data_IF_810733505413
#
_entry.id   IF_810733505413
#
_cell.length_a   1.000
_cell.length_b   1.000
_cell.length_c   1.000
_cell.angle_alpha   90.00
_cell.angle_beta   90.00
_cell.angle_gamma   90.00
#
_symmetry.space_group_name_H-M   'P 1'
#
loop_
_entity.id
_entity.type
_entity.pdbx_description
1 polymer ?
#
# COMPACT_ATOMS: atom_id res chain seq x y z
N UNK A 1 28.02 18.61 -15.43
CA UNK A 1 27.84 17.16 -14.51
C UNK A 1 28.08 16.20 -15.18
N UNK A 2 28.41 14.95 -14.63
CA UNK A 2 28.56 13.15 -15.17
C UNK A 2 27.43 12.75 -14.56
N UNK A 3 26.60 12.05 -15.14
CA UNK A 3 25.85 10.58 -14.38
C UNK A 3 25.69 9.65 -15.61
N UNK A 4 26.22 8.00 -14.70
CA UNK A 4 26.13 7.05 -15.44
C UNK A 4 27.19 7.38 -16.73
N UNK A 5 28.04 7.76 -16.42
CA UNK A 5 29.33 7.76 -17.39
C UNK A 5 29.07 8.87 -18.57
N UNK A 6 28.13 9.47 -18.31
CA UNK A 6 27.42 10.57 -19.36
C UNK A 6 27.65 12.07 -18.83
N UNK A 7 28.46 12.73 -20.00
CA UNK A 7 28.92 13.97 -19.35
C UNK A 7 27.85 15.03 -20.01
N UNK A 8 27.42 15.81 -19.06
CA UNK A 8 26.07 16.86 -19.67
C UNK A 8 27.04 18.56 -19.47
N UNK A 9 26.78 19.47 -20.27
CA UNK A 9 27.19 20.71 -20.37
C UNK A 9 26.67 21.84 -20.32
N UNK A 10 26.54 22.86 -19.82
CA UNK A 10 25.57 24.23 -19.90
C UNK A 10 25.61 24.44 -21.65
N UNK A 11 24.35 24.76 -22.37
CA UNK A 11 23.65 24.54 -23.32
C UNK A 11 24.03 23.59 -24.00
N UNK A 12 24.08 22.75 -23.67
CA UNK A 12 23.54 21.04 -24.57
C UNK A 12 22.28 21.06 -24.56
N UNK A 13 21.12 21.66 -23.52
CA UNK A 13 19.91 22.05 -23.41
C UNK A 13 19.35 21.14 -22.55
N UNK A 14 19.95 20.33 -22.09
CA UNK A 14 19.81 19.36 -20.88
C UNK A 14 20.14 19.82 -19.64
N UNK A 15 21.30 20.29 -19.27
CA UNK A 15 22.14 21.00 -18.61
C UNK A 15 21.30 22.21 -18.57
N UNK A 16 20.92 23.18 -17.24
CA UNK A 16 20.33 24.87 -17.24
C UNK A 16 21.15 25.01 -16.05
N UNK A 17 21.84 26.51 -16.41
CA UNK A 17 22.16 27.23 -14.82
C UNK A 17 20.68 27.84 -14.64
N UNK A 18 20.18 28.12 -13.53
CA UNK A 18 18.56 29.22 -13.34
C UNK A 18 19.13 30.46 -13.16
N UNK A 19 19.91 30.89 -12.66
CA UNK A 19 20.33 32.35 -12.52
C UNK A 19 20.75 32.91 -11.15
N UNK A 20 20.37 31.94 -10.08
CA UNK A 20 19.79 32.10 -8.59
C UNK A 20 21.22 31.12 -7.78
N UNK A 21 22.45 31.13 -8.25
CA UNK A 21 23.39 29.78 -7.45
C UNK A 21 22.82 28.44 -7.83
N UNK A 22 21.61 28.06 -8.64
CA UNK A 22 21.22 26.20 -8.70
C UNK A 22 21.44 26.47 -10.21
N UNK A 23 21.10 24.71 -10.13
CA UNK A 23 21.19 24.37 -11.75
C UNK A 23 20.13 23.12 -11.42
N UNK A 24 19.66 22.93 -13.03
CA UNK A 24 19.11 21.68 -13.47
C UNK A 24 19.43 20.90 -14.20
N UNK A 25 19.47 19.81 -14.41
CA UNK A 25 19.97 18.60 -15.01
C UNK A 25 18.49 17.79 -15.61
N UNK A 26 17.83 17.58 -16.86
CA UNK A 26 17.29 16.61 -17.31
C UNK A 26 17.62 15.79 -17.80
N UNK A 27 17.82 14.28 -17.49
CA UNK A 27 18.25 13.28 -18.54
C UNK A 27 17.16 13.24 -19.93
N UNK A 28 17.84 12.81 -20.62
CA UNK A 28 17.14 12.61 -21.81
C UNK A 28 16.78 10.98 -22.06
N UNK A 29 15.38 10.83 -22.53
CA UNK A 29 15.02 9.67 -22.98
C UNK A 29 16.27 8.20 -23.58
N UNK A 30 16.93 9.16 -24.38
CA UNK A 30 18.14 8.07 -24.85
C UNK A 30 18.92 7.91 -24.06
N UNK A 31 18.87 8.30 -22.74
CA UNK A 31 20.58 7.96 -21.66
C UNK A 31 19.24 7.46 -20.39
N UNK A 32 18.22 7.14 -20.65
CA UNK A 32 17.44 6.83 -19.73
C UNK A 32 18.38 5.86 -18.36
N UNK A 33 17.67 5.84 -17.41
CA UNK A 33 18.71 5.35 -16.30
C UNK A 33 17.77 4.07 -15.79
N UNK A 34 18.33 2.90 -16.16
CA UNK A 34 17.75 1.25 -15.53
C UNK A 34 17.67 1.93 -13.54
N UNK A 35 17.21 0.84 -12.80
CA UNK A 35 17.13 0.86 -11.99
C UNK A 35 18.57 0.54 -11.28
N UNK A 36 18.91 1.36 -10.15
CA UNK A 36 20.10 1.58 -9.86
C UNK A 36 20.13 2.26 -8.67
N UNK A 37 21.63 2.80 -7.65
CA UNK A 37 21.92 3.68 -7.50
C UNK A 37 22.36 4.53 -8.16
N UNK A 38 23.02 5.64 -8.65
CA UNK A 38 23.92 6.58 -9.54
C UNK A 38 24.76 7.77 -8.42
N UNK A 39 25.54 7.73 -8.82
CA UNK A 39 26.63 9.51 -8.61
C UNK A 39 26.41 10.30 -9.73
N UNK A 40 26.04 11.39 -9.07
CA UNK A 40 25.71 12.54 -9.83
C UNK A 40 26.65 13.37 -9.81
N UNK A 41 27.84 13.64 -10.49
CA UNK A 41 28.93 14.58 -10.08
C UNK A 41 29.36 15.96 -10.81
N UNK A 42 29.04 16.74 -10.20
CA UNK A 42 29.16 17.88 -10.51
C UNK A 42 30.14 18.74 -10.47
N UNK A 43 30.52 19.59 -11.49
CA UNK A 43 31.87 20.44 -11.47
C UNK A 43 31.47 21.23 -11.98
N UNK A 44 32.24 22.70 -11.33
CA UNK A 44 31.92 24.19 -11.47
C UNK A 44 33.41 24.44 -11.83
N UNK A 45 33.23 25.19 -12.80
CA UNK A 45 34.82 26.13 -13.55
C UNK A 45 34.74 27.51 -13.34
N UNK A 46 35.40 27.73 -13.18
CA UNK A 46 35.32 29.50 -12.87
C UNK A 46 36.04 30.24 -14.35
N UNK A 47 36.11 31.46 -14.58
CA UNK A 47 36.78 32.11 -16.11
C UNK A 47 38.25 32.25 -16.18
N UNK A 48 38.58 31.93 -15.05
CA UNK A 48 40.43 31.53 -15.00
C UNK A 48 40.67 30.25 -15.27
N UNK A 49 39.70 29.47 -15.20
CA UNK A 49 40.05 27.73 -15.49
C UNK A 49 39.90 26.85 -13.80
N UNK A 50 39.71 27.54 -12.71
CA UNK A 50 39.52 26.67 -11.52
C UNK A 50 38.45 25.89 -11.29
N UNK A 51 38.97 24.88 -11.04
CA UNK A 51 36.96 24.19 -10.74
C UNK A 51 37.10 23.26 -9.42
N UNK A 52 36.28 23.05 -9.15
CA UNK A 52 35.87 22.55 -7.77
C UNK A 52 34.55 21.26 -8.26
N UNK A 53 34.67 20.11 -7.73
CA UNK A 53 33.94 18.89 -7.81
C UNK A 53 33.15 18.82 -6.68
N UNK A 54 32.08 18.09 -6.48
CA UNK A 54 30.87 17.51 -5.99
C UNK A 54 31.65 16.34 -5.51
N UNK A 55 31.96 15.73 -3.93
CA UNK A 55 32.69 15.40 -3.17
C UNK A 55 31.24 14.23 -2.88
N UNK A 56 30.02 14.19 -2.81
CA UNK A 56 28.84 13.31 -2.44
C UNK A 56 28.92 12.13 -3.33
N UNK A 57 27.86 11.17 -2.86
CA UNK A 57 28.35 9.67 -3.80
C UNK A 57 26.63 9.69 -3.29
N UNK A 58 26.10 8.47 -4.74
CA UNK A 58 24.67 7.84 -4.15
C UNK A 58 23.45 9.14 -4.40
N UNK A 59 23.73 9.85 -5.10
CA UNK A 59 22.36 11.28 -5.06
C UNK A 59 21.59 10.97 -5.62
N UNK A 60 21.17 9.95 -6.62
CA UNK A 60 20.20 9.70 -7.57
C UNK A 60 20.22 8.07 -7.22
N UNK A 61 18.28 7.58 -6.46
CA UNK A 61 18.13 6.49 -6.80
C UNK A 61 17.22 6.44 -8.20
N UNK A 62 17.64 5.52 -9.01
CA UNK A 62 16.15 4.73 -9.61
C UNK A 62 15.58 3.66 -9.40
N UNK A 63 14.21 3.48 -9.09
CA UNK A 63 13.53 2.12 -8.77
C UNK A 63 11.83 2.39 -9.45
N UNK A 64 12.43 2.03 -10.47
CA UNK A 64 11.09 1.45 -11.07
C UNK A 64 10.52 -0.12 -10.90
N UNK A 65 10.62 -0.69 -9.67
CA UNK A 65 10.22 -1.94 -9.44
C UNK A 65 8.89 -1.86 -8.39
N UNK A 66 7.90 -1.98 -8.86
CA UNK A 66 6.82 -1.93 -7.78
C UNK A 66 7.10 -2.99 -6.84
N UNK A 67 6.27 -2.20 -5.31
CA UNK A 67 6.27 -3.71 -4.07
C UNK A 67 5.52 -5.30 -4.52
N UNK A 68 5.67 -5.69 -3.47
CA UNK A 68 5.46 -6.81 -3.49
C UNK A 68 3.41 -6.54 -3.77
N UNK A 69 2.66 -7.85 -3.99
CA UNK A 69 1.56 -7.54 -3.89
C UNK A 69 0.29 -7.33 -2.28
N UNK A 70 0.23 -6.55 -1.53
CA UNK A 70 -0.54 -6.76 -0.33
C UNK A 70 -1.67 -7.97 -0.63
N UNK A 71 -1.94 -7.99 0.70
CA UNK A 71 -3.01 -8.98 0.83
C UNK A 71 -4.31 -8.61 1.81
N UNK A 72 -5.95 -8.94 1.73
CA UNK A 72 -6.37 -8.91 2.20
C UNK A 72 -6.84 -10.78 3.12
N UNK A 73 -6.63 -10.31 4.05
CA UNK A 73 -7.56 -12.06 4.82
C UNK A 73 -9.00 -11.82 4.77
N UNK A 74 -9.86 -13.00 3.97
CA UNK A 74 -11.23 -12.86 4.08
C UNK A 74 -11.59 -13.14 5.53
N UNK A 75 -12.96 -12.24 6.13
CA UNK A 75 -13.31 -12.44 7.17
C UNK A 75 -14.84 -12.08 7.06
N UNK A 76 -15.87 -13.20 7.68
CA UNK A 76 -16.97 -12.97 8.14
C UNK A 76 -17.65 -12.86 9.38
N UNK A 77 -17.86 -11.71 9.58
CA UNK A 77 -18.35 -11.66 11.23
C UNK A 77 -19.64 -10.88 11.41
N UNK A 78 -20.29 -11.05 12.75
CA UNK A 78 -21.51 -10.22 12.85
C UNK A 78 -21.00 -8.75 13.96
N UNK A 79 -19.49 -8.27 13.45
CA UNK A 79 -19.44 -7.13 13.87
C UNK A 79 -19.21 -6.34 12.83
N UNK A 80 -19.84 -5.02 13.24
CA UNK A 80 -19.76 -3.85 12.08
C UNK A 80 -18.73 -2.82 12.12
N UNK A 81 -18.21 -3.16 13.25
CA UNK A 81 -16.86 -2.49 13.20
C UNK A 81 -15.49 -3.25 13.27
N UNK A 82 -15.12 -4.55 12.67
CA UNK A 82 -14.48 -5.59 12.54
C UNK A 82 -12.62 -4.84 13.07
N UNK A 83 -12.00 -5.66 12.85
CA UNK A 83 -10.69 -5.79 12.83
C UNK A 83 -10.28 -6.53 11.18
N UNK A 84 -9.56 -5.91 10.18
CA UNK A 84 -9.24 -6.72 8.90
C UNK A 84 -7.54 -7.10 9.17
N UNK A 85 -7.01 -7.96 8.64
CA UNK A 85 -5.83 -7.90 8.50
C UNK A 85 -5.51 -8.58 7.07
N UNK A 86 -4.16 -8.74 6.93
CA UNK A 86 -3.13 -8.97 5.51
C UNK A 86 -1.95 -8.62 5.88
N UNK A 87 -1.33 -8.34 4.88
CA UNK A 87 -0.03 -8.96 4.75
C UNK A 87 0.65 -7.70 3.66
N UNK A 88 1.78 -6.60 3.84
CA UNK A 88 2.36 -6.11 2.97
C UNK A 88 3.80 -5.90 3.24
N UNK A 89 4.68 -5.09 2.56
CA UNK A 89 5.85 -5.24 2.93
C UNK A 89 6.32 -4.26 4.19
N UNK A 90 6.50 -4.26 5.30
CA UNK A 90 6.77 -3.31 6.05
C UNK A 90 7.87 -2.30 5.67
N UNK A 91 8.28 -1.72 4.79
CA UNK A 91 9.30 -0.50 4.30
C UNK A 91 8.11 0.33 3.29
N UNK A 92 6.86 -0.30 3.03
CA UNK A 92 6.41 0.42 1.53
C UNK A 92 4.97 1.47 2.52
N UNK A 93 4.37 2.62 2.14
CA UNK A 93 3.32 2.96 2.49
C UNK A 93 1.93 2.49 2.01
N UNK A 94 1.39 1.82 3.10
CA UNK A 94 -0.12 1.10 3.22
C UNK A 94 -1.05 2.11 3.22
N UNK A 95 -2.13 2.27 1.98
CA UNK A 95 -3.42 2.88 1.92
C UNK A 95 -4.56 1.31 1.95
N UNK A 96 -5.68 1.49 3.01
CA UNK A 96 -6.98 0.20 2.84
C UNK A 96 -7.72 1.57 2.50
N UNK A 97 -8.85 1.09 1.28
CA UNK A 97 -10.13 1.31 0.90
C UNK A 97 -11.32 0.19 1.31
N UNK A 98 -12.69 0.64 2.20
CA UNK A 98 -13.58 0.08 2.67
C UNK A 98 -14.44 1.03 2.51
N UNK A 99 -15.09 0.21 1.74
CA UNK A 99 -16.72 1.11 1.29
C UNK A 99 -16.84 2.76 1.16
N UNK A 100 -16.10 2.69 0.66
CA UNK A 100 -15.20 4.54 -0.38
C UNK A 100 -14.15 5.29 0.80
N UNK A 101 -14.26 4.55 2.24
CA UNK A 101 -13.62 4.99 3.12
C UNK A 101 -11.70 4.80 2.99
N UNK A 102 -10.98 5.63 2.93
CA UNK A 102 -9.56 5.33 2.96
C UNK A 102 -9.09 5.56 3.82
N UNK A 103 -8.36 4.68 4.40
CA UNK A 103 -7.41 4.34 5.88
C UNK A 103 -6.28 4.76 5.24
N UNK A 104 -5.32 5.47 6.14
CA UNK A 104 -4.01 5.29 5.71
C UNK A 104 -3.17 5.23 6.96
N UNK A 105 -1.41 4.62 6.76
CA UNK A 105 -1.14 4.80 7.98
C UNK A 105 -0.48 5.29 9.35
N UNK A 106 -0.65 5.63 10.93
CA UNK A 106 -0.52 6.49 10.91
C UNK A 106 -2.18 7.66 11.58
N UNK A 107 -3.26 6.98 10.81
CA UNK A 107 -4.44 7.70 11.16
C UNK A 107 -4.95 6.92 11.98
N UNK A 108 -4.46 5.96 13.03
CA UNK A 108 -4.58 5.29 14.26
C UNK A 108 -5.89 4.08 13.45
N UNK A 109 -6.16 4.02 12.98
CA UNK A 109 -6.91 3.14 12.17
C UNK A 109 -6.15 1.89 11.53
N UNK A 110 -4.98 2.52 10.86
CA UNK A 110 -4.78 1.66 10.09
C UNK A 110 -3.09 1.53 10.71
N UNK A 111 -2.69 0.41 11.39
CA UNK A 111 -1.46 0.13 11.93
C UNK A 111 -0.67 -1.30 10.94
N UNK A 112 0.48 -1.14 10.27
CA UNK A 112 1.27 -1.72 9.77
C UNK A 112 2.74 -2.25 11.21
N UNK A 113 2.32 -3.72 11.79
CA UNK A 113 2.80 -4.09 12.77
C UNK A 113 4.18 -4.79 12.82
N UNK A 114 5.10 -3.80 11.92
CA UNK A 114 6.45 -4.19 11.61
C UNK A 114 7.10 -5.95 11.58
N UNK A 115 6.08 -6.70 10.80
CA UNK A 115 6.50 -7.86 10.71
C UNK A 115 5.76 -8.43 9.17
N UNK A 116 5.48 -7.47 8.42
CA UNK A 116 4.76 -8.01 7.00
C UNK A 116 3.53 -8.34 7.05
N UNK A 117 3.00 -7.97 8.16
CA UNK A 117 1.27 -7.74 8.44
C UNK A 117 0.59 -6.68 8.75
N UNK A 118 -0.19 -6.34 8.77
CA UNK A 118 -1.11 -4.92 8.81
C UNK A 118 -2.34 -5.18 10.09
N UNK A 119 -2.82 -4.46 10.47
CA UNK A 119 -4.06 -4.28 10.64
C UNK A 119 -4.92 -3.13 10.49
N UNK A 120 -6.38 -3.25 9.98
CA UNK A 120 -7.45 -1.71 10.22
C UNK A 120 -8.20 -2.41 11.31
N UNK A 121 -8.44 -1.64 12.29
CA UNK A 121 -9.78 -1.59 12.86
C UNK A 121 -10.80 -0.60 12.17
N UNK A 122 -12.17 -0.42 11.95
CA UNK A 122 -13.14 0.18 11.50
C UNK A 122 -13.94 0.78 12.70
N UNK A 123 -13.52 2.52 12.47
CA UNK A 123 -14.26 2.69 13.99
C UNK A 123 -15.59 3.00 13.93
N UNK A 124 -16.06 3.70 15.02
CA UNK A 124 -17.45 3.45 15.26
C UNK A 124 -18.28 4.42 14.65
N UNK A 125 -17.45 5.42 13.78
CA UNK A 125 -18.09 6.27 12.57
C UNK A 125 -17.85 5.95 11.28
N UNK A 126 -17.49 4.67 10.95
CA UNK A 126 -17.72 4.37 9.71
C UNK A 126 -18.11 2.70 9.77
N UNK A 127 -18.94 2.86 10.89
CA UNK A 127 -19.87 1.47 10.89
C UNK A 127 -19.81 0.60 9.58
N UNK A 128 -20.18 -0.64 9.27
CA UNK A 128 -20.53 -1.18 8.68
C UNK A 128 -21.94 -1.42 8.67
N UNK A 129 -22.76 -1.56 7.80
CA UNK A 129 -24.43 -2.41 7.25
C UNK A 129 -23.70 -3.43 6.98
N UNK A 130 -24.82 -4.46 6.95
CA UNK A 130 -24.97 -5.92 6.48
C UNK A 130 -24.45 -5.87 5.01
N UNK A 131 -23.26 -6.90 4.32
CA UNK A 131 -23.20 -6.17 3.34
C UNK A 131 -22.19 -7.51 3.04
N UNK A 132 -21.33 -7.45 1.66
CA UNK A 132 -19.70 -7.93 1.36
C UNK A 132 -19.74 -6.88 0.64
N UNK A 133 -18.67 -6.28 1.28
CA UNK A 133 -17.52 -5.39 0.33
C UNK A 133 -16.25 -5.57 0.45
N UNK A 134 -15.39 -5.03 -0.70
CA UNK A 134 -14.28 -5.43 -1.11
C UNK A 134 -13.25 -4.54 -0.35
N UNK A 135 -12.05 -4.84 0.73
CA UNK A 135 -11.20 -4.35 0.77
C UNK A 135 -10.02 -4.19 0.03
N UNK A 136 -9.76 -2.95 -0.38
CA UNK A 136 -8.62 -2.75 -1.40
C UNK A 136 -7.74 -2.24 -0.48
N UNK A 137 -6.29 -3.08 -0.34
CA UNK A 137 -5.01 -2.26 0.04
C UNK A 137 -4.42 -2.26 -1.54
N UNK A 138 -3.22 -1.10 -1.10
CA UNK A 138 -2.60 -1.10 -1.87
C UNK A 138 -0.95 -0.52 -1.41
N UNK A 139 0.04 -0.79 -1.62
CA UNK A 139 0.88 -0.82 -0.96
C UNK A 139 2.00 0.33 -1.98
N UNK A 140 2.91 1.20 -1.31
CA UNK A 140 3.46 2.19 -2.27
C UNK A 140 4.86 2.27 -1.91
N UNK A 141 5.59 2.24 -2.64
CA UNK A 141 7.31 2.35 -2.45
C UNK A 141 7.76 3.67 -1.82
N UNK A 142 8.86 4.20 -1.49
CA UNK A 142 9.70 5.73 -1.36
C UNK A 142 10.16 5.96 -2.76
N UNK A 143 9.75 5.52 -4.24
CA UNK A 143 10.20 6.12 -5.13
C UNK A 143 8.59 6.21 -5.60
N UNK A 144 7.37 6.16 -5.27
CA UNK A 144 6.54 5.90 -5.44
C UNK A 144 5.62 5.16 -6.76
N UNK A 145 6.40 3.29 -7.20
CA UNK A 145 5.59 2.13 -7.34
C UNK A 145 4.72 2.11 -6.73
N UNK A 146 3.46 1.55 -7.04
CA UNK A 146 2.50 1.05 -6.48
C UNK A 146 1.90 -0.53 -6.85
N UNK A 147 1.66 -1.18 -5.84
CA UNK A 147 1.01 -2.78 -6.34
C UNK A 147 -0.20 -2.39 -5.43
N UNK A 148 -1.52 -3.31 -5.74
CA UNK A 148 -2.61 -3.35 -5.59
C UNK A 148 -3.00 -4.98 -5.01
N UNK A 149 -3.76 -5.25 -4.18
CA UNK A 149 -4.08 -6.19 -3.55
C UNK A 149 -5.40 -6.94 -4.82
N UNK A 150 -5.13 -7.83 -5.16
CA UNK A 150 -6.26 -8.46 -6.66
C UNK A 150 -7.10 -9.27 -6.25
N UNK A 151 -7.83 -9.82 -4.67
CA UNK A 151 -9.00 -10.47 -4.72
C UNK A 151 -10.04 -9.34 -4.09
N UNK A 152 -10.87 -9.98 -4.43
CA UNK A 152 -12.43 -9.04 -3.95
C UNK A 152 -13.44 -9.94 -3.07
N UNK A 153 -14.52 -8.95 -2.15
CA UNK A 153 -15.51 -9.44 -1.34
C UNK A 153 -14.55 -10.02 -0.14
N UNK A 154 -13.72 -9.44 -0.10
CA UNK A 154 -12.81 -9.75 1.23
C UNK A 154 -14.07 -10.10 2.96
N UNK A 155 -14.75 -9.07 2.71
CA UNK A 155 -15.44 -9.12 4.02
C UNK A 155 -16.62 -8.81 4.36
N UNK A 156 -17.56 -9.59 4.60
CA UNK A 156 -18.96 -9.82 4.90
C UNK A 156 -19.37 -9.65 6.59
N UNK A 157 -20.52 -8.63 6.38
CA UNK A 157 -20.95 -8.46 7.57
C UNK A 157 -22.12 -8.91 7.62
N UNK A 158 -22.73 -9.65 8.79
CA UNK A 158 -24.55 -10.42 9.12
C UNK A 158 -24.36 -10.27 10.29
N UNK A 159 -25.03 -9.02 10.48
CA UNK A 159 -25.38 -9.01 11.85
C UNK A 159 -26.83 -9.60 12.36
N UNK A 160 -27.45 -10.57 11.50
CA UNK A 160 -29.01 -10.88 11.49
C UNK A 160 -28.87 -12.42 12.08
N UNK A 161 -28.95 -12.66 12.92
CA UNK A 161 -29.40 -14.15 13.66
C UNK A 161 -30.30 -14.79 12.64
N UNK A 162 -29.88 -16.50 12.56
CA UNK A 162 -30.77 -17.51 11.84
C UNK A 162 -32.50 -16.84 12.75
N UNK A 163 -33.19 -17.79 12.12
CA UNK A 163 -34.81 -17.91 12.74
C UNK A 163 -34.49 -19.46 13.54
N UNK A 164 -35.86 -18.98 14.66
CA UNK A 164 -35.62 -19.71 15.64
C UNK A 164 -36.02 -21.21 15.73
N UNK A 165 -35.51 -21.94 16.12
CA UNK A 165 -35.29 -23.41 15.70
C UNK A 165 -36.33 -24.00 16.62
N UNK A 166 -37.12 -24.93 16.70
CA UNK A 166 -37.76 -25.47 17.17
C UNK A 166 -37.80 -26.72 17.52
N UNK A 167 -38.21 -27.42 18.64
CA UNK A 167 -38.60 -28.81 18.56
C UNK A 167 -40.21 -29.26 18.86
N UNK A 168 -40.81 -29.69 18.01
CA UNK A 168 -41.58 -31.16 18.20
C UNK A 168 -41.86 -31.07 19.26
N UNK A 169 -43.48 -31.26 19.68
CA UNK A 169 -43.57 -32.07 21.11
C UNK A 169 -44.48 -33.46 20.53
N UNK A 170 -43.51 -33.99 21.97
CA UNK A 170 -43.12 -35.50 21.42
C UNK A 170 -43.72 -36.29 22.93
N UNK A 171 -45.27 -37.19 22.96
CA UNK A 171 -45.60 -37.83 24.13
C UNK A 171 -45.05 -39.29 23.75
N UNK A 172 -44.16 -40.18 24.37
CA UNK A 172 -43.99 -41.53 23.87
C UNK A 172 -43.55 -42.05 25.43
N UNK A 173 -43.57 -43.44 24.88
CA UNK A 173 -43.53 -44.62 26.10
C UNK A 173 -42.00 -45.27 25.60
N UNK A 174 -41.48 -44.79 24.36
CA UNK A 174 -40.32 -45.23 23.89
C UNK A 174 -39.01 -44.63 24.67
N UNK A 175 -38.13 -45.35 25.22
CA UNK A 175 -36.92 -44.87 25.99
C UNK A 175 -35.71 -44.40 25.52
N UNK A 176 -35.99 -44.62 23.99
CA UNK A 176 -34.94 -43.95 23.24
C UNK A 176 -35.55 -43.15 21.79
N UNK A 177 -36.28 -42.25 22.41
CA UNK A 177 -37.47 -41.41 21.12
C UNK A 177 -36.79 -41.06 19.76
N UNK A 178 -36.92 -40.98 19.05
CA UNK A 178 -36.98 -40.02 17.99
C UNK A 178 -37.22 -38.62 17.86
N UNK A 179 -36.80 -37.52 17.99
CA UNK A 179 -37.14 -36.50 18.18
C UNK A 179 -36.63 -35.14 17.01
N UNK A 180 -37.68 -34.94 16.74
CA UNK A 180 -37.62 -33.60 15.59
C UNK A 180 -37.52 -32.28 15.59
N UNK A 181 -37.14 -31.42 14.68
CA UNK A 181 -37.86 -30.30 14.76
C UNK A 181 -37.29 -29.19 13.51
N UNK A 182 -37.14 -27.94 13.76
CA UNK A 182 -36.52 -27.20 12.38
C UNK A 182 -36.17 -26.69 12.63
N UNK A 183 -34.40 -25.95 12.04
CA UNK A 183 -33.46 -24.93 11.85
C UNK A 183 -33.62 -24.94 10.48
N UNK A 184 -32.55 -23.22 10.45
CA UNK A 184 -32.22 -22.96 9.47
C UNK A 184 -30.82 -23.62 8.81
#
# INVERSE_FOLDING_TARGET
>A
VVVNGVTYTEGDGNLVDNGDDTWTLTIPDANALPDGIYNVMATATDAAGNSSMDATVDELTIDIVAPTLPTVDFLTTNDNTPTITGTADSVDNLTVVVNGVTYTEGDGNLVDNGDDTWTLTIPDANALPDGIYDVMATATDAAGNSSIDATVDELTIDTVAPTLPTVDFLTTNDTTPTITGTAD
#
